data_IF_243961255906
#
_entry.id   IF_243961255906
#
_cell.length_a   1.000
_cell.length_b   1.000
_cell.length_c   1.000
_cell.angle_alpha   90.00
_cell.angle_beta   90.00
_cell.angle_gamma   90.00
#
_symmetry.space_group_name_H-M   'P 1'
#
loop_
_entity.id
_entity.type
_entity.pdbx_description
1 polymer ?
#
# COMPACT_ATOMS: atom_id res chain seq x y z
N UNK A 1 -0.35 12.85 -15.81
CA UNK A 1 -0.33 14.22 -15.52
C UNK A 1 -1.49 14.33 -14.78
N UNK A 2 -1.29 14.77 -13.81
CA UNK A 2 -2.61 15.40 -12.91
C UNK A 2 -2.76 17.09 -13.12
N UNK A 3 -3.99 17.07 -13.89
CA UNK A 3 -4.20 18.60 -14.60
C UNK A 3 -5.59 19.25 -13.56
N UNK A 4 -5.50 18.78 -12.65
CA UNK A 4 -6.45 18.83 -11.42
C UNK A 4 -6.23 20.58 -11.22
N UNK A 5 -7.77 21.71 -10.22
CA UNK A 5 -6.92 22.71 -10.12
C UNK A 5 -6.30 22.76 -8.45
N UNK A 6 -5.75 23.75 -8.16
CA UNK A 6 -4.84 23.54 -7.21
C UNK A 6 -5.48 23.53 -5.58
N UNK A 7 -6.17 23.32 -5.75
CA UNK A 7 -7.02 23.38 -3.84
C UNK A 7 -6.98 21.81 -3.37
N UNK A 8 -6.16 22.03 -1.86
CA UNK A 8 -6.07 21.11 -1.49
C UNK A 8 -6.74 19.48 -1.89
N UNK A 9 -8.31 19.88 -1.88
CA UNK A 9 -9.27 19.07 -1.95
C UNK A 9 -9.06 18.53 -3.63
N UNK A 10 -9.07 19.27 -4.11
CA UNK A 10 -8.59 18.49 -5.46
C UNK A 10 -7.58 17.95 -5.88
N UNK A 11 -6.31 18.31 -5.09
CA UNK A 11 -5.23 17.71 -4.62
C UNK A 11 -5.52 16.33 -4.47
N UNK A 12 -5.94 15.82 -3.56
CA UNK A 12 -6.21 15.38 -2.21
C UNK A 12 -7.51 14.28 -3.28
N UNK A 13 -8.19 14.65 -3.38
CA UNK A 13 -9.23 13.40 -4.32
C UNK A 13 -7.99 13.55 -5.97
N UNK A 14 -7.11 13.88 -6.17
CA UNK A 14 -6.36 13.32 -7.57
C UNK A 14 -5.68 12.34 -7.24
N UNK A 15 -4.74 12.52 -6.56
CA UNK A 15 -3.73 11.62 -5.92
C UNK A 15 -4.09 10.89 -5.01
N UNK A 16 -5.12 10.57 -4.32
CA UNK A 16 -5.86 9.75 -3.10
C UNK A 16 -6.73 8.97 -3.61
N UNK A 17 -7.97 9.40 -3.64
CA UNK A 17 -8.77 8.65 -4.22
C UNK A 17 -9.36 8.34 -5.84
N UNK A 18 -9.00 9.78 -6.79
CA UNK A 18 -9.22 9.16 -8.31
C UNK A 18 -8.18 7.46 -8.36
N UNK A 19 -7.27 7.30 -7.87
CA UNK A 19 -6.29 5.85 -7.99
C UNK A 19 -6.76 4.62 -7.19
N UNK A 20 -7.80 5.10 -5.82
CA UNK A 20 -8.79 4.00 -4.92
C UNK A 20 -9.67 3.85 -5.85
N UNK A 21 -10.48 4.50 -6.28
CA UNK A 21 -11.75 4.52 -7.51
C UNK A 21 -11.47 3.92 -8.71
N UNK A 22 -10.39 3.86 -8.86
CA UNK A 22 -9.77 2.87 -10.12
C UNK A 22 -9.42 1.52 -9.47
N UNK A 23 -9.39 0.85 -8.66
CA UNK A 23 -8.93 0.07 -7.90
C UNK A 23 -10.11 -0.71 -6.75
N UNK A 24 -11.19 -0.17 -6.94
CA UNK A 24 -12.35 -0.13 -6.55
C UNK A 24 -11.98 -0.35 -4.94
N UNK A 25 -11.18 0.69 -4.44
CA UNK A 25 -10.88 0.40 -2.96
C UNK A 25 -11.40 2.22 -2.05
N UNK A 26 -12.08 1.70 -1.34
CA UNK A 26 -11.96 3.14 -0.20
C UNK A 26 -10.98 3.44 0.52
N UNK A 27 -10.61 4.98 0.80
CA UNK A 27 -9.87 4.91 1.67
C UNK A 27 -9.71 3.87 3.42
N UNK A 28 -10.88 3.80 3.97
CA UNK A 28 -10.69 2.70 4.85
C UNK A 28 -10.11 1.23 4.58
N UNK A 29 -9.71 1.13 3.45
CA UNK A 29 -9.13 -0.17 2.77
C UNK A 29 -7.77 0.23 2.84
N UNK A 30 -7.28 1.37 2.82
CA UNK A 30 -6.08 1.41 3.41
C UNK A 30 -5.33 1.36 4.81
N UNK A 31 -4.71 0.45 5.19
CA UNK A 31 -3.95 0.30 6.98
C UNK A 31 -2.84 2.16 6.99
N UNK A 32 -2.24 2.22 6.06
CA UNK A 32 -1.55 3.20 6.89
C UNK A 32 -1.45 4.31 5.11
N UNK A 33 -1.44 5.99 5.59
CA UNK A 33 -1.18 6.65 4.62
C UNK A 33 -0.15 7.23 5.00
N UNK A 34 0.51 7.60 4.15
CA UNK A 34 2.51 8.47 3.96
C UNK A 34 2.35 9.49 3.11
N UNK A 35 1.26 10.84 3.61
CA UNK A 35 1.61 11.63 2.54
C UNK A 35 1.77 12.70 3.73
N UNK A 36 3.27 13.29 3.16
CA UNK A 36 3.96 14.44 3.36
C UNK A 36 4.66 14.11 4.83
N UNK A 37 4.98 13.06 5.26
CA UNK A 37 5.53 12.72 6.49
C UNK A 37 6.96 13.62 7.53
N UNK A 38 6.96 15.09 6.87
CA UNK A 38 7.75 15.96 7.56
C UNK A 38 7.66 15.68 9.19
N UNK A 39 8.32 16.13 9.84
CA UNK A 39 8.56 15.77 11.34
C UNK A 39 8.20 17.03 11.31
N UNK A 40 6.46 17.40 12.58
CA UNK A 40 6.25 18.34 13.47
C UNK A 40 7.06 18.94 14.09
N UNK A 41 7.79 18.42 14.79
CA UNK A 41 9.15 18.99 15.77
C UNK A 41 9.50 19.94 14.81
N UNK A 42 9.69 20.12 13.94
CA UNK A 42 10.37 20.88 13.10
C UNK A 42 9.63 22.10 12.03
N UNK A 43 8.61 21.57 11.88
CA UNK A 43 7.75 22.02 11.09
C UNK A 43 6.75 22.78 12.25
N UNK A 44 5.93 22.78 12.81
CA UNK A 44 5.45 23.59 14.02
C UNK A 44 6.33 24.71 14.78
N UNK A 45 7.23 24.62 15.30
CA UNK A 45 8.05 25.96 15.43
C UNK A 45 8.63 26.56 13.85
N UNK A 46 8.58 26.25 12.78
CA UNK A 46 8.54 27.39 11.28
C UNK A 46 7.42 27.65 10.93
N UNK A 47 6.22 27.81 12.08
CA UNK A 47 5.23 27.75 11.83
C UNK A 47 4.36 27.39 10.55
N UNK A 48 4.45 26.39 10.18
CA UNK A 48 4.24 25.32 9.25
C UNK A 48 3.05 24.64 9.37
N UNK A 49 3.05 23.81 11.17
CA UNK A 49 2.13 22.98 11.60
C UNK A 49 2.39 21.87 11.54
N UNK A 50 1.55 20.77 11.76
CA UNK A 50 1.42 19.38 12.03
C UNK A 50 0.75 18.84 10.48
N UNK A 51 2.21 19.09 9.21
CA UNK A 51 1.67 18.65 7.84
C UNK A 51 1.05 16.94 7.92
N UNK A 52 1.83 16.14 8.42
CA UNK A 52 1.27 14.97 8.54
C UNK A 52 -0.24 14.44 8.70
N UNK A 53 -0.55 15.06 10.34
CA UNK A 53 -2.13 15.18 10.62
C UNK A 53 -2.97 16.10 9.87
N UNK A 54 -2.41 17.64 9.45
CA UNK A 54 -3.12 17.47 8.46
C UNK A 54 -3.77 17.67 6.78
N UNK A 55 -2.71 16.55 6.47
CA UNK A 55 -3.24 15.59 5.55
C UNK A 55 -4.14 14.60 5.70
N UNK A 56 -4.16 13.57 6.84
CA UNK A 56 -4.84 12.75 7.15
C UNK A 56 -6.23 13.38 7.74
N UNK A 57 -6.23 14.45 8.22
CA UNK A 57 -7.91 15.24 8.22
C UNK A 57 -8.45 15.70 7.12
N UNK A 58 -7.64 15.91 6.21
CA UNK A 58 -7.97 15.49 4.84
C UNK A 58 -8.90 14.99 4.34
N UNK A 59 -8.08 14.02 4.33
CA UNK A 59 -8.06 12.33 3.75
C UNK A 59 -9.48 12.34 4.52
N UNK A 60 -9.90 12.03 5.82
CA UNK A 60 -10.57 11.65 6.46
C UNK A 60 -11.92 12.48 6.19
N UNK A 61 -11.60 14.28 6.12
CA UNK A 61 -13.09 14.73 5.48
C UNK A 61 -13.69 14.45 4.22
N UNK A 62 -12.70 14.07 3.06
CA UNK A 62 -12.82 13.28 2.16
C UNK A 62 -13.58 12.23 2.05
N UNK A 63 -13.14 11.37 2.67
CA UNK A 63 -13.96 10.03 3.01
C UNK A 63 -15.26 10.06 3.66
N UNK A 64 -15.67 11.28 4.36
CA UNK A 64 -16.84 11.31 5.27
C UNK A 64 -17.94 11.75 3.85
N UNK A 65 -17.06 13.05 3.42
CA UNK A 65 -18.24 13.47 2.44
C UNK A 65 -18.61 12.24 1.32
N UNK A 66 -17.99 11.55 0.95
CA UNK A 66 -18.11 10.85 -0.26
C UNK A 66 -18.85 9.30 0.60
N UNK A 67 -19.37 9.24 1.89
CA UNK A 67 -20.06 8.33 2.90
C UNK A 67 -19.27 6.96 3.03
N UNK A 68 -17.79 7.08 2.54
CA UNK A 68 -16.49 6.00 2.54
C UNK A 68 -16.56 5.81 4.63
N UNK A 69 -16.60 6.76 5.27
CA UNK A 69 -16.48 7.30 6.46
C UNK A 69 -17.36 8.14 7.17
N UNK A 70 -17.86 7.34 8.36
CA UNK A 70 -18.54 8.45 9.93
C UNK A 70 -18.08 9.52 10.08
N UNK A 71 -18.44 10.73 10.15
CA UNK A 71 -17.95 11.93 10.78
C UNK A 71 -17.34 11.79 12.51
N UNK A 72 -18.45 11.02 13.34
CA UNK A 72 -17.37 10.45 14.65
C UNK A 72 -16.00 10.10 14.53
N UNK A 73 -16.04 9.03 13.04
CA UNK A 73 -14.68 7.81 13.24
C UNK A 73 -13.98 8.38 12.84
N UNK A 74 -13.78 10.16 12.42
CA UNK A 74 -12.59 10.67 11.46
C UNK A 74 -11.10 10.63 12.47
N UNK A 75 -11.74 10.72 14.02
CA UNK A 75 -10.94 10.35 15.07
C UNK A 75 -9.62 9.13 15.21
N UNK A 76 -10.54 8.43 14.94
CA UNK A 76 -9.96 6.90 15.00
C UNK A 76 -9.32 6.99 13.87
N UNK A 77 -9.95 7.29 12.76
CA UNK A 77 -9.13 7.03 11.29
C UNK A 77 -7.59 8.14 11.13
N UNK A 78 -7.52 8.73 11.79
CA UNK A 78 -6.21 9.64 11.64
C UNK A 78 -5.20 9.04 12.69
N UNK A 79 -5.84 8.50 13.68
CA UNK A 79 -4.31 7.67 14.65
C UNK A 79 -4.03 6.09 14.25
N UNK A 80 -5.30 5.11 13.60
CA UNK A 80 -5.32 3.86 13.40
C UNK A 80 -4.99 3.75 11.40
N UNK A 81 -5.26 5.27 10.73
CA UNK A 81 -4.23 4.98 8.79
C UNK A 81 -3.49 5.73 9.13
N UNK A 82 -3.30 6.61 10.29
CA UNK A 82 -2.35 8.24 10.07
C UNK A 82 -0.91 7.10 10.46
N UNK A 83 0.21 7.92 10.02
CA UNK A 83 1.64 7.95 10.50
C UNK A 83 2.34 9.29 10.86
N UNK A 84 3.72 9.09 11.84
CA UNK A 84 3.50 10.17 12.35
C UNK A 84 4.71 10.85 11.13
N UNK A 85 5.02 11.89 11.24
CA UNK A 85 6.33 12.60 10.22
C UNK A 85 7.96 12.17 11.10
N UNK A 86 8.74 12.03 10.22
CA UNK A 86 10.13 11.02 10.45
C UNK A 86 10.95 12.05 9.20
N UNK A 87 10.44 12.86 8.90
CA UNK A 87 11.64 13.23 7.14
C UNK A 87 12.29 14.62 8.27
N UNK A 88 13.15 15.24 8.20
CA UNK A 88 13.32 16.12 8.53
C UNK A 88 12.91 17.90 8.37
N UNK A 89 12.68 17.13 7.02
CA UNK A 89 12.15 18.43 6.07
C UNK A 89 11.64 18.10 4.98
N UNK A 90 11.23 19.12 3.75
CA UNK A 90 10.54 19.18 2.48
C UNK A 90 11.36 19.11 1.38
N UNK A 91 12.28 17.50 1.36
CA UNK A 91 13.13 17.24 0.15
C UNK A 91 12.98 16.97 -1.14
N UNK A 92 13.92 16.46 -2.17
CA UNK A 92 12.93 16.19 -3.31
C UNK A 92 13.04 14.99 -3.40
N UNK A 93 13.09 14.13 -2.52
CA UNK A 93 12.15 12.68 -2.45
C UNK A 93 11.10 13.25 -1.27
N UNK A 94 9.82 12.88 -2.07
CA UNK A 94 8.08 12.40 -1.29
C UNK A 94 8.86 12.11 0.52
N UNK A 95 8.84 12.63 1.33
CA UNK A 95 9.01 12.15 2.35
C UNK A 95 7.86 10.95 3.39
N UNK A 96 7.35 10.62 2.01
CA UNK A 96 6.34 9.60 2.69
C UNK A 96 7.43 7.97 2.48
N UNK A 97 8.21 8.07 1.33
CA UNK A 97 9.15 7.07 0.71
C UNK A 97 10.09 6.29 1.91
N UNK A 98 10.69 6.84 2.81
CA UNK A 98 11.03 6.39 4.14
C UNK A 98 10.44 5.11 4.47
N UNK A 99 9.17 5.64 4.94
CA UNK A 99 8.06 4.55 5.31
C UNK A 99 7.74 3.26 4.89
N UNK A 100 8.25 3.11 3.26
CA UNK A 100 8.57 1.88 2.90
C UNK A 100 8.96 0.66 3.02
N UNK A 101 10.44 1.35 3.78
CA UNK A 101 10.86 -0.23 4.71
C UNK A 101 10.00 -0.75 6.01
N UNK A 102 9.73 0.50 6.43
CA UNK A 102 8.82 -0.24 7.69
C UNK A 102 7.23 -0.56 7.19
N UNK A 103 6.71 -0.15 6.41
CA UNK A 103 5.63 -0.95 5.41
C UNK A 103 6.14 -2.31 5.66
N UNK A 104 7.31 -2.29 4.65
CA UNK A 104 7.42 -3.57 4.37
C UNK A 104 7.52 -5.02 5.87
N UNK A 105 8.29 -4.35 6.43
CA UNK A 105 8.29 -4.79 8.01
C UNK A 105 7.06 -5.12 8.36
N UNK A 106 6.19 -4.62 8.52
CA UNK A 106 4.70 -4.66 9.10
C UNK A 106 3.84 -5.19 8.54
N UNK A 107 3.73 -5.58 6.99
CA UNK A 107 3.36 -6.03 6.20
C UNK A 107 3.76 -8.22 6.19
N UNK A 108 5.39 -8.18 6.21
CA UNK A 108 5.87 -9.36 6.51
C UNK A 108 4.92 -9.68 7.73
N UNK A 109 5.19 -9.07 8.94
CA UNK A 109 3.91 -9.31 10.23
C UNK A 109 3.19 -9.43 9.74
N UNK A 110 2.51 -8.70 8.72
CA UNK A 110 0.76 -9.55 8.36
C UNK A 110 0.37 -7.90 9.96
N UNK A 111 0.68 -7.39 10.21
CA UNK A 111 0.00 -6.12 10.76
C UNK A 111 -0.58 -5.07 9.77
N UNK A 112 -0.14 -4.71 8.83
CA UNK A 112 -0.63 -4.39 7.83
C UNK A 112 -0.89 -5.04 6.33
N UNK A 113 -2.02 -4.73 5.16
CA UNK A 113 -2.10 -5.43 4.08
C UNK A 113 -1.81 -4.37 3.23
N UNK A 114 -2.03 -2.88 3.52
CA UNK A 114 -2.05 -2.45 2.18
C UNK A 114 -1.43 -0.64 3.25
N UNK A 115 -0.29 -0.09 1.82
CA UNK A 115 0.06 1.08 2.02
C UNK A 115 0.06 2.13 1.07
N UNK A 116 -0.36 3.28 1.84
CA UNK A 116 0.07 4.28 0.07
C UNK A 116 0.72 5.59 0.70
N UNK A 117 1.50 5.03 -0.13
CA UNK A 117 2.72 6.45 -0.12
C UNK A 117 1.97 7.63 -0.92
N UNK A 118 2.57 8.86 -0.55
CA UNK A 118 1.65 10.08 -1.21
C UNK A 118 2.77 10.98 -1.60
N UNK A 119 3.28 11.12 -2.57
CA UNK A 119 4.28 12.35 -2.93
C UNK A 119 3.93 13.52 -3.81
N UNK A 120 3.64 14.49 -3.33
CA UNK A 120 3.29 16.12 -3.26
C UNK A 120 4.53 16.74 -4.20
N UNK A 121 3.27 17.27 -5.22
CA UNK A 121 4.73 18.44 -5.51
C UNK A 121 4.83 19.88 -4.87
N UNK A 122 5.68 20.47 -5.05
CA UNK A 122 5.75 22.23 -4.98
C UNK A 122 4.89 22.56 -4.61
N UNK A 123 4.26 23.31 -3.41
CA UNK A 123 3.11 23.99 -3.22
C UNK A 123 3.48 25.53 -3.90
N UNK A 124 4.44 25.71 -3.76
CA UNK A 124 5.37 26.89 -4.10
C UNK A 124 5.17 27.24 -5.57
N UNK A 125 5.29 26.22 -6.22
CA UNK A 125 4.90 26.37 -7.80
C UNK A 125 3.69 26.04 -8.18
N UNK A 126 3.12 25.37 -7.22
CA UNK A 126 1.47 25.41 -7.44
C UNK A 126 0.66 26.82 -7.54
N UNK A 127 1.16 27.41 -6.69
CA UNK A 127 0.44 28.85 -6.70
C UNK A 127 1.35 29.72 -7.34
N UNK A 128 2.37 29.46 -8.21
CA UNK A 128 2.48 30.14 -9.23
C UNK A 128 2.44 29.81 -10.45
N UNK A 129 1.64 28.72 -10.95
CA UNK A 129 1.20 28.15 -12.19
C UNK A 129 -0.41 27.78 -12.09
N UNK A 130 -0.99 27.62 -11.06
CA UNK A 130 -2.07 27.07 -10.47
C UNK A 130 -2.44 25.22 -11.43
N UNK A 131 -1.09 24.86 -11.20
CA UNK A 131 -1.28 23.18 -11.62
C UNK A 131 -0.24 22.56 -10.53
N UNK A 132 -0.96 21.45 -9.98
CA UNK A 132 -0.23 20.75 -8.85
C UNK A 132 0.27 19.64 -9.75
N UNK A 133 1.24 18.61 -9.40
CA UNK A 133 2.01 17.77 -9.43
C UNK A 133 1.95 16.94 -8.24
N UNK A 134 1.91 15.90 -8.77
CA UNK A 134 1.81 14.23 -7.36
C UNK A 134 2.19 12.80 -8.05
N UNK A 135 2.34 12.28 -7.10
CA UNK A 135 2.16 10.74 -7.51
C UNK A 135 1.84 10.23 -6.14
N UNK A 136 0.93 9.40 -6.46
CA UNK A 136 0.67 8.29 -5.14
C UNK A 136 1.52 6.64 -5.89
N UNK A 137 1.41 5.57 -4.92
CA UNK A 137 2.04 4.60 -5.16
C UNK A 137 0.91 3.30 -3.79
N UNK A 138 0.56 2.91 -3.68
CA UNK A 138 -0.39 1.79 -3.20
C UNK A 138 0.82 0.30 -3.41
N UNK A 139 1.38 0.41 -1.94
CA UNK A 139 1.63 -1.09 -1.63
C UNK A 139 1.01 -1.98 -0.97
N UNK A 140 0.85 -3.40 -1.60
CA UNK A 140 -0.02 -4.21 -0.91
C UNK A 140 0.55 -5.36 -0.67
N UNK A 141 0.58 -6.30 0.37
CA UNK A 141 1.07 -7.55 1.16
C UNK A 141 0.77 -8.39 0.34
N UNK A 142 1.86 -9.04 -0.48
CA UNK A 142 1.94 -10.18 -1.37
C UNK A 142 1.33 -11.33 -0.45
N UNK A 143 0.42 -12.05 -1.24
CA UNK A 143 -0.86 -13.19 -0.59
C UNK A 143 -0.36 -14.54 -1.01
N UNK A 144 1.20 -14.32 -1.51
CA UNK A 144 1.64 -15.31 -2.00
C UNK A 144 1.03 -16.12 -3.41
N UNK A 145 1.65 -17.46 -3.90
CA UNK A 145 0.95 -17.95 -4.65
C UNK A 145 0.10 -18.94 -3.65
N UNK A 146 -1.44 -18.67 -3.46
CA UNK A 146 -2.37 -19.56 -2.62
C UNK A 146 -3.32 -20.68 -3.64
N UNK A 147 -2.03 -21.94 -3.62
CA UNK A 147 -1.82 -22.98 -4.78
C UNK A 147 -1.16 -22.66 -6.46
N UNK A 148 -0.01 -22.82 -6.15
CA UNK A 148 0.43 -23.19 -7.00
C UNK A 148 -0.20 -24.76 -7.70
N UNK A 149 -0.68 -25.02 -8.60
CA UNK A 149 -1.00 -25.82 -8.82
C UNK A 149 -0.34 -27.39 -8.12
N UNK A 150 -0.82 -27.99 -7.03
CA UNK A 150 -0.47 -28.84 -7.12
C UNK A 150 -0.71 -29.85 -8.53
N UNK A 151 0.28 -29.68 -9.20
CA UNK A 151 0.72 -31.12 -10.06
C UNK A 151 0.33 -32.32 -9.57
N UNK A 152 -0.78 -32.79 -10.15
CA UNK A 152 -1.25 -34.13 -9.18
C UNK A 152 -0.09 -34.96 -9.07
N UNK A 153 0.90 -34.69 -8.50
CA UNK A 153 1.94 -35.77 -8.03
C UNK A 153 1.50 -37.04 -7.65
N UNK A 154 -0.08 -37.60 -7.58
CA UNK A 154 -0.74 -38.47 -7.35
C UNK A 154 -0.24 -39.58 -8.43
N UNK A 155 -0.18 -39.01 -9.70
CA UNK A 155 -0.55 -39.51 -11.10
C UNK A 155 0.85 -40.61 -11.32
N UNK A 156 2.31 -39.08 -11.25
CA UNK A 156 3.57 -39.72 -11.15
C UNK A 156 4.15 -40.22 -10.12
N UNK A 157 3.68 -40.10 -9.07
CA UNK A 157 3.55 -41.52 -8.04
C UNK A 157 3.36 -42.95 -8.11
N UNK A 158 1.86 -42.78 -8.58
CA UNK A 158 1.14 -44.02 -8.98
C UNK A 158 1.86 -44.53 -10.18
N UNK A 159 2.56 -43.71 -11.29
CA UNK A 159 3.76 -44.46 -12.51
C UNK A 159 4.49 -44.85 -11.98
N UNK A 160 5.25 -44.05 -11.10
CA UNK A 160 6.16 -44.80 -10.60
C UNK A 160 6.74 -46.13 -9.73
N UNK A 161 5.23 -46.06 -9.18
CA UNK A 161 5.21 -47.61 -8.37
C UNK A 161 4.94 -48.37 -8.89
N UNK A 162 4.20 -48.43 -9.90
CA UNK A 162 3.40 -49.11 -11.28
C UNK A 162 4.91 -49.85 -11.86
N UNK A 163 5.40 -48.74 -12.41
CA UNK A 163 6.93 -49.27 -13.24
C UNK A 163 7.81 -50.09 -12.00
N UNK A 164 8.16 -49.81 -11.07
CA UNK A 164 9.11 -49.89 -9.54
C UNK A 164 7.69 -51.78 -9.47
N UNK A 165 7.20 -51.97 -9.60
CA UNK A 165 6.10 -53.01 -9.23
C UNK A 165 6.97 -54.10 -10.79
N UNK A 166 6.26 -53.68 -11.83
CA UNK A 166 7.06 -54.40 -13.03
C UNK A 166 8.16 -54.39 -13.18
N UNK A 167 9.23 -53.80 -12.10
CA UNK A 167 10.51 -54.30 -12.31
C UNK A 167 11.23 -55.10 -11.57
N UNK A 168 10.48 -55.03 -10.23
CA UNK A 168 10.13 -56.55 -9.06
C UNK A 168 9.82 -57.27 -9.82
N UNK A 169 8.96 -57.79 -10.67
CA UNK A 169 7.90 -58.75 -11.10
C UNK A 169 9.05 -59.42 -11.95
N UNK A 170 9.63 -58.52 -12.61
CA UNK A 170 10.38 -59.10 -14.08
C UNK A 170 11.90 -59.54 -14.07
N UNK A 171 12.79 -59.29 -12.00
CA UNK A 171 13.64 -59.67 -11.83
C UNK A 171 12.87 -60.81 -10.63
N UNK A 172 11.67 -61.16 -10.49
CA UNK A 172 11.16 -62.02 -9.89
C UNK A 172 11.16 -63.45 -10.36
N UNK A 173 11.26 -63.92 -12.26
CA UNK A 173 11.10 -64.67 -12.91
C UNK A 173 12.13 -64.70 -13.43
N UNK A 174 13.80 -64.42 -12.77
CA UNK A 174 14.82 -64.71 -13.69
C UNK A 174 15.57 -65.42 -12.39
N UNK A 175 15.47 -65.89 -11.27
CA UNK A 175 16.23 -66.20 -10.29
C UNK A 175 15.71 -68.02 -9.65
N UNK A 176 14.71 -68.16 -10.77
CA UNK A 176 13.85 -69.74 -10.17
C UNK A 176 14.23 -70.83 -11.35
N UNK A 177 15.28 -70.80 -12.52
CA UNK A 177 15.25 -72.09 -13.23
C UNK A 177 16.95 -72.59 -13.36
#
# INVERSE_FOLDING_TARGET
>A
NIGTGSSPQAVIQSIVFDPLDRLSLKAVDIDKFAPELQNPDITEPAGAGDVPTANYKMIAALAVRRGELEKSDMGKFIVEHGMPGLAPTQGHIPSGVPFVGFARDMMLKNEIKRAMIVGKGSLFLGRMTNQFDGISLIIEQNQGIKGGAKEDVSQYLAQAFREFADFLNTRGEGDGS
#
